data_IF_366061062080
#
_entry.id   IF_366061062080
#
_cell.length_a   1.000
_cell.length_b   1.000
_cell.length_c   1.000
_cell.angle_alpha   90.00
_cell.angle_beta   90.00
_cell.angle_gamma   90.00
#
_symmetry.space_group_name_H-M   'P 1'
#
loop_
_entity.id
_entity.type
_entity.pdbx_description
1 polymer ?
#
# COMPACT_ATOMS: atom_id res chain seq x y z
N UNK A 1 -1.67 -26.11 9.85
CA UNK A 1 0.03 -25.66 10.62
C UNK A 1 0.62 -26.69 10.07
N UNK A 2 0.08 -27.95 9.43
CA UNK A 2 0.85 -29.06 8.41
C UNK A 2 1.48 -29.38 7.74
N UNK A 3 1.78 -27.92 6.89
CA UNK A 3 2.67 -27.54 5.76
C UNK A 3 4.26 -27.49 5.80
N UNK A 4 4.14 -27.16 6.91
CA UNK A 4 6.08 -26.80 7.02
C UNK A 4 6.47 -25.42 6.80
N UNK A 5 5.29 -25.00 6.43
CA UNK A 5 5.72 -23.21 5.75
C UNK A 5 5.56 -22.44 7.05
N UNK A 6 6.74 -21.26 7.18
CA UNK A 6 6.67 -20.13 8.06
C UNK A 6 5.66 -19.54 8.58
N UNK A 7 5.07 -19.68 9.10
CA UNK A 7 4.06 -18.54 9.83
C UNK A 7 4.51 -17.79 10.82
N UNK A 8 3.66 -16.31 11.22
CA UNK A 8 4.04 -16.01 12.34
C UNK A 8 2.45 -14.99 13.10
N UNK A 9 1.97 -15.49 13.66
CA UNK A 9 1.09 -14.82 14.07
C UNK A 9 1.51 -12.97 14.78
N UNK A 10 0.42 -12.23 14.45
CA UNK A 10 0.73 -10.76 14.01
C UNK A 10 0.18 -10.42 15.84
N UNK A 11 0.96 -9.46 16.30
CA UNK A 11 0.42 -9.07 17.52
C UNK A 11 -0.64 -7.60 17.15
N UNK A 12 -1.96 -7.80 16.49
CA UNK A 12 -2.76 -7.29 15.91
C UNK A 12 -4.12 -7.12 16.92
N UNK A 13 -4.44 -6.03 17.07
CA UNK A 13 -6.29 -6.19 17.76
C UNK A 13 -7.40 -5.79 16.86
N UNK A 14 -7.17 -5.50 15.33
CA UNK A 14 -7.93 -5.89 13.72
C UNK A 14 -7.11 -6.81 12.77
N UNK A 15 -8.27 -7.35 12.37
CA UNK A 15 -8.11 -8.38 10.79
C UNK A 15 -8.29 -7.15 9.85
N UNK A 16 -7.30 -5.86 9.90
CA UNK A 16 -7.48 -5.10 9.10
C UNK A 16 -7.26 -5.86 7.15
N UNK A 17 -7.86 -5.32 6.23
CA UNK A 17 -7.40 -5.99 4.88
C UNK A 17 -8.68 -7.12 4.66
N UNK A 18 -9.41 -7.23 5.69
CA UNK A 18 -10.89 -8.16 5.45
C UNK A 18 -11.67 -8.22 5.71
N UNK A 19 -12.55 -9.21 5.46
CA UNK A 19 -14.04 -9.34 5.23
C UNK A 19 -14.70 -9.04 6.60
N UNK A 20 -13.95 -8.98 7.66
CA UNK A 20 -14.33 -8.55 9.06
C UNK A 20 -14.54 -6.50 9.07
N UNK A 21 -13.71 -6.39 8.05
CA UNK A 21 -14.24 -4.69 7.92
C UNK A 21 -15.62 -4.54 6.94
N UNK A 22 -16.66 -5.16 6.99
CA UNK A 22 -17.68 -4.78 6.26
C UNK A 22 -18.49 -4.44 7.66
N UNK A 23 -18.16 -4.91 8.64
CA UNK A 23 -19.07 -4.29 10.09
C UNK A 23 -19.23 -2.42 10.31
N UNK A 24 -18.03 -2.17 9.12
CA UNK A 24 -17.68 -0.87 9.70
C UNK A 24 -18.24 0.42 8.22
N UNK A 25 -18.29 -0.19 7.63
CA UNK A 25 -18.47 0.43 6.00
C UNK A 25 -19.21 1.64 6.05
N UNK A 26 -20.46 1.22 6.61
CA UNK A 26 -21.67 2.77 6.24
C UNK A 26 -21.09 3.45 7.43
N UNK A 27 -20.44 3.09 8.86
CA UNK A 27 -19.86 4.20 9.49
C UNK A 27 -18.70 4.88 8.83
N UNK A 28 -18.02 4.28 8.63
CA UNK A 28 -16.69 4.70 7.75
C UNK A 28 -17.01 5.77 6.54
N UNK A 29 -18.32 5.30 5.77
CA UNK A 29 -18.22 5.81 4.62
C UNK A 29 -18.85 7.85 4.40
N UNK A 30 -20.14 7.44 6.03
CA UNK A 30 -20.71 8.47 6.35
C UNK A 30 -19.42 8.90 7.57
N UNK A 31 -19.09 9.48 7.97
CA UNK A 31 -17.98 10.41 8.78
C UNK A 31 -16.99 10.83 7.54
N UNK A 32 -16.94 9.51 6.40
CA UNK A 32 -15.59 10.73 5.29
C UNK A 32 -16.39 11.09 4.05
N UNK A 33 -17.81 11.10 4.86
CA UNK A 33 -18.39 11.92 3.44
C UNK A 33 -17.95 13.20 2.67
N UNK A 34 -17.25 14.14 3.74
CA UNK A 34 -17.10 15.45 3.31
C UNK A 34 -15.60 15.50 3.16
N UNK A 35 -14.92 14.67 3.13
CA UNK A 35 -13.25 14.44 2.72
C UNK A 35 -13.64 14.69 0.99
N UNK A 36 -12.77 15.73 0.22
CA UNK A 36 -12.96 16.13 -1.00
C UNK A 36 -11.40 15.64 -1.10
N UNK A 37 -10.66 14.94 -1.73
CA UNK A 37 -8.91 14.80 -2.34
C UNK A 37 -8.62 16.02 -3.31
N UNK A 38 -7.68 16.26 -3.26
CA UNK A 38 -7.23 17.40 -3.75
C UNK A 38 -6.20 16.68 -4.72
N UNK A 39 -5.71 17.34 -5.97
CA UNK A 39 -4.55 17.47 -6.70
C UNK A 39 -3.42 17.40 -6.45
N UNK A 40 -2.80 16.47 -6.29
CA UNK A 40 -1.32 16.24 -5.79
C UNK A 40 -0.21 17.03 -6.76
N UNK A 41 0.57 17.60 -5.82
CA UNK A 41 1.74 18.54 -6.54
C UNK A 41 3.00 17.06 -7.06
N UNK A 42 2.80 16.18 -6.34
CA UNK A 42 3.73 14.88 -6.77
C UNK A 42 2.89 14.07 -7.19
N UNK A 43 3.35 12.55 -8.16
CA UNK A 43 2.77 11.68 -8.13
C UNK A 43 2.70 10.84 -7.14
N UNK A 44 1.15 10.16 -6.96
CA UNK A 44 0.84 9.18 -5.81
C UNK A 44 0.65 7.66 -6.80
N UNK A 45 0.71 6.64 -6.21
CA UNK A 45 0.82 5.55 -6.51
C UNK A 45 -0.12 5.44 -5.45
N UNK A 46 -1.39 4.65 -5.43
CA UNK A 46 -2.20 3.48 -4.87
C UNK A 46 -1.70 2.07 -4.86
N UNK A 47 -2.01 1.51 -3.28
CA UNK A 47 -1.53 0.04 -3.38
C UNK A 47 -2.75 -0.12 -3.30
N UNK A 48 -4.15 -0.05 -3.65
CA UNK A 48 -5.01 -0.68 -3.83
C UNK A 48 -5.30 -1.05 -5.26
N UNK A 49 -5.15 0.09 -6.09
CA UNK A 49 -5.29 -0.08 -7.64
C UNK A 49 -3.99 -0.16 -8.53
N UNK A 50 -2.65 -0.29 -7.63
CA UNK A 50 -1.55 -0.32 -8.26
C UNK A 50 -1.30 0.90 -9.31
N UNK A 51 -1.73 1.62 -9.58
CA UNK A 51 -1.25 2.52 -10.45
C UNK A 51 -1.39 4.02 -9.77
N UNK A 52 -0.77 4.83 -10.80
CA UNK A 52 -0.74 6.07 -10.15
C UNK A 52 -2.44 6.93 -10.46
N UNK A 53 -2.49 7.58 -9.11
CA UNK A 53 -3.62 7.96 -9.01
C UNK A 53 -4.12 9.46 -8.72
N UNK A 54 -5.24 10.23 -9.40
CA UNK A 54 -5.15 12.03 -8.69
C UNK A 54 -5.39 11.83 -7.75
N UNK A 55 -5.18 12.45 -6.79
CA UNK A 55 -5.53 12.93 -5.82
C UNK A 55 -6.96 13.43 -4.79
N UNK A 56 -7.67 13.81 -6.15
CA UNK A 56 -9.10 14.07 -6.47
C UNK A 56 -9.80 12.61 -5.95
N UNK A 57 -9.16 11.57 -6.35
CA UNK A 57 -9.56 10.29 -6.16
C UNK A 57 -9.93 9.75 -4.59
N UNK A 58 -9.39 10.80 -4.12
CA UNK A 58 -8.83 9.96 -2.38
C UNK A 58 -10.35 10.28 -1.72
N UNK A 59 -11.61 10.02 -2.15
CA UNK A 59 -13.13 10.21 -1.69
C UNK A 59 -13.30 9.12 -0.16
N UNK A 60 -14.20 9.45 0.01
CA UNK A 60 -14.75 8.55 0.92
C UNK A 60 -14.83 6.72 0.78
N UNK A 61 -15.01 6.62 -0.28
CA UNK A 61 -15.51 5.35 -1.06
C UNK A 61 -13.43 4.71 -1.41
N UNK A 62 -12.92 5.07 -1.59
CA UNK A 62 -11.43 5.13 -1.61
C UNK A 62 -10.90 4.68 -0.66
N UNK A 63 -10.72 5.68 0.57
CA UNK A 63 -10.38 5.22 1.95
C UNK A 63 -11.67 3.64 2.31
N UNK A 64 -12.36 3.84 2.49
CA UNK A 64 -13.39 2.15 2.49
C UNK A 64 -12.60 1.16 1.62
N UNK A 65 -12.16 1.27 0.34
CA UNK A 65 -11.41 0.15 -0.31
C UNK A 65 -10.39 0.33 0.41
N UNK A 66 -9.49 1.19 1.10
CA UNK A 66 -7.66 1.22 1.31
C UNK A 66 -8.11 0.52 2.60
N UNK A 67 -9.21 0.36 3.61
CA UNK A 67 -9.48 -0.56 4.53
C UNK A 67 -9.67 -2.18 4.48
N UNK A 68 -10.71 -1.73 3.72
CA UNK A 68 -11.22 -3.56 2.89
C UNK A 68 -10.16 -3.93 2.23
N UNK A 69 -9.92 -3.28 1.38
CA UNK A 69 -8.82 -4.42 -0.05
C UNK A 69 -7.37 -4.63 0.43
N UNK A 70 -6.96 -5.32 -0.12
CA UNK A 70 -5.17 -5.92 0.81
C UNK A 70 -4.57 -5.08 -0.28
N UNK A 71 -3.16 -4.63 0.55
CA UNK A 71 -2.20 -3.55 0.58
C UNK A 71 -1.57 -4.45 -0.77
N UNK A 72 -1.42 -4.02 -2.12
CA UNK A 72 -0.58 -4.62 -3.21
C UNK A 72 0.89 -4.04 -3.37
N UNK A 73 0.95 -4.04 -2.06
CA UNK A 73 2.79 -3.57 -2.06
C UNK A 73 3.96 -4.10 -3.24
N UNK A 74 3.74 -5.37 -3.08
CA UNK A 74 5.21 -5.21 -4.00
C UNK A 74 4.64 -5.12 -5.43
N UNK A 75 3.29 -5.29 -5.98
CA UNK A 75 2.97 -4.69 -7.35
C UNK A 75 2.91 -3.27 -8.09
N UNK A 76 2.56 -2.69 -6.56
CA UNK A 76 3.04 -0.98 -6.51
C UNK A 76 4.90 -0.81 -6.86
N UNK A 77 4.85 -1.41 -6.09
CA UNK A 77 6.69 -1.32 -6.26
C UNK A 77 7.13 -1.69 -7.81
N UNK A 78 6.43 -2.84 -8.69
CA UNK A 78 7.00 -2.88 -10.06
C UNK A 78 6.33 -1.84 -10.94
N UNK A 79 5.12 -1.40 -10.62
CA UNK A 79 4.72 -0.10 -11.38
C UNK A 79 5.74 1.43 -11.03
N UNK A 80 6.20 1.18 -9.83
CA UNK A 80 7.19 2.60 -9.69
C UNK A 80 8.71 2.54 -9.50
N UNK A 81 8.58 1.08 -10.28
CA UNK A 81 10.36 0.34 -10.60
C UNK A 81 9.99 1.03 -12.32
N UNK A 82 8.84 0.24 -12.86
CA UNK A 82 9.29 0.16 -14.72
C UNK A 82 9.06 2.17 -15.27
N UNK A 83 8.97 2.95 -14.22
CA UNK A 83 8.47 4.13 -14.87
C UNK A 83 9.95 4.75 -14.06
N UNK A 84 10.34 5.01 -13.51
CA UNK A 84 12.07 6.09 -13.17
C UNK A 84 13.00 5.08 -12.76
N UNK A 85 13.92 5.52 -12.83
CA UNK A 85 15.43 4.96 -12.08
C UNK A 85 15.08 5.89 -10.32
N UNK A 86 14.47 5.10 -9.70
CA UNK A 86 14.23 5.26 -8.03
C UNK A 86 15.34 5.16 -7.25
N UNK A 87 15.18 6.01 -6.62
CA UNK A 87 15.63 5.73 -4.93
C UNK A 87 14.49 6.02 -4.09
N UNK A 88 14.39 4.93 -3.21
CA UNK A 88 13.24 4.64 -2.10
C UNK A 88 13.81 5.38 -0.73
N UNK A 89 12.85 6.20 -0.41
CA UNK A 89 13.30 6.79 1.25
C UNK A 89 11.95 6.38 1.82
N UNK A 90 12.16 5.39 3.23
CA UNK A 90 11.22 5.22 4.18
C UNK A 90 11.22 6.57 4.61
N UNK A 91 10.12 6.93 4.95
CA UNK A 91 9.21 7.87 6.67
C UNK A 91 8.63 7.19 7.41
N UNK A 92 9.32 7.22 8.43
CA UNK A 92 8.42 6.69 9.44
C UNK A 92 9.51 6.51 11.07
N UNK A 93 9.28 5.85 12.30
CA UNK A 93 10.18 6.21 13.40
C UNK A 93 10.68 4.96 13.51
N UNK A 94 10.60 3.77 12.55
CA UNK A 94 11.14 3.00 12.32
C UNK A 94 11.15 2.15 11.27
N UNK A 95 12.58 1.54 10.22
CA UNK A 95 12.06 1.23 8.65
C UNK A 95 11.62 -0.40 8.52
N UNK A 96 10.21 -0.16 8.58
CA UNK A 96 9.49 -1.39 8.65
C UNK A 96 9.32 -2.01 7.05
N UNK A 97 9.21 -1.00 5.89
CA UNK A 97 9.23 -1.75 4.61
C UNK A 97 10.91 -1.55 3.87
N UNK A 98 11.41 -1.47 4.51
CA UNK A 98 13.05 -1.51 3.86
C UNK A 98 13.16 -2.83 3.45
N UNK A 99 13.35 -4.02 3.78
CA UNK A 99 13.29 -5.17 3.43
C UNK A 99 12.28 -5.85 2.07
N UNK A 100 11.23 -5.35 2.06
CA UNK A 100 10.38 -5.70 1.30
C UNK A 100 10.52 -4.71 -0.09
N UNK A 101 11.04 -3.38 0.04
CA UNK A 101 11.88 -3.00 -0.97
C UNK A 101 12.78 -3.35 -1.59
N UNK A 102 13.56 -3.83 -0.76
CA UNK A 102 15.01 -4.29 -1.49
C UNK A 102 14.95 -5.59 -1.81
N UNK A 103 13.83 -6.66 -1.93
CA UNK A 103 13.06 -7.50 -2.30
C UNK A 103 12.62 -7.25 -3.37
N UNK A 104 11.72 -6.60 -3.87
CA UNK A 104 10.93 -5.89 -5.04
C UNK A 104 11.82 -5.41 -5.71
N UNK A 105 13.20 -4.64 -5.14
CA UNK A 105 13.86 -4.40 -6.47
C UNK A 105 14.63 -5.45 -6.85
N UNK A 106 15.06 -6.44 -6.26
CA UNK A 106 15.57 -7.13 -6.28
C UNK A 106 15.24 -8.69 -7.23
N UNK A 107 13.99 -8.29 -7.44
CA UNK A 107 13.09 -9.25 -8.08
C UNK A 107 13.00 -8.66 -9.72
N UNK A 108 13.13 -7.51 -9.47
CA UNK A 108 13.12 -6.41 -10.80
C UNK A 108 13.92 -6.19 -11.97
N UNK A 109 14.97 -6.41 -11.66
CA UNK A 109 16.50 -6.16 -12.08
C UNK A 109 16.57 -5.79 -13.10
N UNK A 110 16.42 -4.21 -13.33
CA UNK A 110 17.56 -3.57 -14.37
C UNK A 110 18.80 -3.38 -13.42
N UNK A 111 20.01 -3.75 -13.27
CA UNK A 111 20.84 -3.93 -12.74
C UNK A 111 21.47 -1.91 -12.33
N UNK A 112 22.13 -1.69 -11.22
CA UNK A 112 23.20 -1.05 -11.18
C UNK A 112 23.28 -0.97 -9.30
N UNK A 113 24.02 -1.54 -8.70
CA UNK A 113 24.04 -1.09 -7.37
C UNK A 113 26.29 -0.89 -7.88
N UNK A 114 26.16 0.73 -7.62
CA UNK A 114 27.46 1.32 -7.22
C UNK A 114 27.97 1.41 -5.78
N UNK A 115 29.23 0.20 -5.74
CA UNK A 115 30.29 0.22 -4.77
C UNK A 115 30.85 1.75 -4.81
#
# INVERSE_FOLDING_TARGET
ESAGIFHRQLDVVVPYHSPVMDLIEEELLESLKNIKGQKTTTDLYSTVTTNKISGEQMDNYYWWKNVREPVLFAKTMDSLISDKNTVFIEVGPHPVLKNAMIDSVKNNQVCHFLQ
#
